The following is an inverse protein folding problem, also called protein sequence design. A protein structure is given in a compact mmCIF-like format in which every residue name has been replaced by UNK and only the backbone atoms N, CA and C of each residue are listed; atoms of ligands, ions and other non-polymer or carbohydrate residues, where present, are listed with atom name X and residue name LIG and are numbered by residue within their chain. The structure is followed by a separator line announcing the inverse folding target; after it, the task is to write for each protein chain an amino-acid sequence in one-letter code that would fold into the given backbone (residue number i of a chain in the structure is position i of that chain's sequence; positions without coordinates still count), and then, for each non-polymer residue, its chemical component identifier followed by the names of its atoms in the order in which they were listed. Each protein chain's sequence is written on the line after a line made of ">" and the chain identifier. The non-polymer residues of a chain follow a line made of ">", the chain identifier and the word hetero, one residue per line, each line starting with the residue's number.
data_IF_522428730209
#
_entry.id   IF_522428730209
#
_cell.length_a   1.000
_cell.length_b   1.000
_cell.length_c   1.000
_cell.angle_alpha   90.00
_cell.angle_beta   90.00
_cell.angle_gamma   90.00
#
_symmetry.space_group_name_H-M   'P 1'
#
loop_
_entity.id
_entity.type
_entity.pdbx_description
1 polymer ?
2 non-polymer ?
3 water ?
#
# COMPACT_ATOMS: atom_id res chain seq x y z
N UNK A 3 -1.86 -11.52 8.58
CA UNK A 3 -2.71 -10.83 7.53
C UNK A 3 -2.63 -11.53 6.19
N UNK A 4 -3.69 -11.42 5.37
CA UNK A 4 -3.68 -11.95 3.98
C UNK A 4 -2.78 -11.14 3.07
N UNK A 5 -2.96 -9.81 3.06
CA UNK A 5 -2.00 -8.88 2.43
C UNK A 5 -1.97 -7.66 3.31
N UNK A 6 -0.81 -7.04 3.36
CA UNK A 6 -0.60 -5.79 4.09
C UNK A 6 -0.35 -4.65 3.10
N UNK A 7 -1.18 -3.63 3.14
CA UNK A 7 -1.06 -2.49 2.27
C UNK A 7 -0.51 -1.39 3.17
N UNK A 8 0.59 -0.78 2.74
CA UNK A 8 1.33 0.17 3.56
C UNK A 8 1.48 1.50 2.78
N UNK A 9 0.83 2.55 3.27
CA UNK A 9 0.92 3.85 2.66
C UNK A 9 1.91 4.70 3.42
N UNK A 10 2.96 5.12 2.75
CA UNK A 10 4.01 6.01 3.35
C UNK A 10 3.60 7.44 3.09
N UNK A 11 3.32 8.17 4.16
CA UNK A 11 3.01 9.57 4.11
C UNK A 11 1.97 9.97 3.05
N UNK A 12 0.81 9.28 3.04
CA UNK A 12 -0.20 9.62 2.03
C UNK A 12 -0.66 11.05 2.15
N UNK A 13 -0.93 11.68 1.03
CA UNK A 13 -1.12 13.11 0.98
C UNK A 13 -2.55 13.60 0.70
N UNK A 14 -3.28 12.87 -0.12
CA UNK A 14 -4.57 13.30 -0.66
C UNK A 14 -5.72 12.50 -0.03
N UNK A 15 -6.62 13.15 0.71
CA UNK A 15 -7.58 12.38 1.52
C UNK A 15 -8.46 11.34 0.80
N UNK A 16 -9.05 11.68 -0.38
CA UNK A 16 -9.90 10.72 -1.01
C UNK A 16 -9.17 9.47 -1.45
N UNK A 17 -7.85 9.56 -1.75
CA UNK A 17 -7.13 8.31 -2.08
C UNK A 17 -7.08 7.37 -0.92
N UNK A 18 -6.83 7.89 0.27
CA UNK A 18 -6.82 7.03 1.41
C UNK A 18 -8.20 6.51 1.77
N UNK A 19 -9.22 7.34 1.67
CA UNK A 19 -10.58 6.80 1.85
C UNK A 19 -10.92 5.67 0.94
N UNK A 20 -10.56 5.81 -0.35
CA UNK A 20 -10.84 4.76 -1.28
C UNK A 20 -10.05 3.49 -0.96
N UNK A 21 -8.82 3.66 -0.47
CA UNK A 21 -7.96 2.53 -0.13
C UNK A 21 -8.45 1.82 1.14
N UNK A 22 -9.00 2.57 2.07
CA UNK A 22 -9.68 1.97 3.23
C UNK A 22 -10.80 1.05 2.80
N UNK A 23 -11.65 1.55 1.91
CA UNK A 23 -12.73 0.72 1.37
C UNK A 23 -12.20 -0.49 0.64
N UNK A 24 -11.18 -0.31 -0.18
CA UNK A 24 -10.53 -1.41 -0.86
C UNK A 24 -10.10 -2.51 0.08
N UNK A 25 -9.38 -2.08 1.11
CA UNK A 25 -8.81 -3.05 2.06
C UNK A 25 -9.92 -3.78 2.82
N UNK A 26 -10.96 -3.05 3.18
CA UNK A 26 -12.11 -3.69 3.85
C UNK A 26 -12.81 -4.71 2.98
N UNK A 27 -12.95 -4.40 1.71
CA UNK A 27 -13.65 -5.27 0.77
C UNK A 27 -12.86 -6.51 0.42
N UNK A 28 -11.54 -6.43 0.53
CA UNK A 28 -10.66 -7.53 0.11
C UNK A 28 -10.04 -8.30 1.24
N UNK A 29 -10.23 -7.87 2.47
CA UNK A 29 -9.65 -8.51 3.61
C UNK A 29 -8.17 -8.25 3.84
N UNK A 30 -7.70 -7.08 3.41
CA UNK A 30 -6.32 -6.69 3.60
C UNK A 30 -6.19 -5.83 4.85
N UNK A 31 -4.98 -5.88 5.42
CA UNK A 31 -4.64 -5.02 6.52
C UNK A 31 -3.96 -3.75 6.04
N UNK A 32 -4.53 -2.60 6.38
CA UNK A 32 -3.97 -1.31 6.00
C UNK A 32 -3.04 -0.79 7.08
N UNK A 33 -1.92 -0.20 6.68
CA UNK A 33 -0.95 0.42 7.57
C UNK A 33 -0.73 1.81 7.01
N UNK A 34 -0.72 2.82 7.89
CA UNK A 34 -0.47 4.20 7.53
C UNK A 34 0.74 4.68 8.25
N UNK A 35 1.73 5.19 7.51
CA UNK A 35 2.96 5.70 8.11
C UNK A 35 2.90 7.22 8.07
N UNK A 36 2.95 7.82 9.25
CA UNK A 36 2.85 9.26 9.41
C UNK A 36 4.15 9.93 8.96
N UNK A 37 4.10 11.22 8.70
CA UNK A 37 2.94 12.09 8.74
C UNK A 37 2.01 11.95 7.53
N UNK A 38 0.69 11.98 7.81
CA UNK A 38 -0.28 12.08 6.75
C UNK A 38 -0.37 13.50 6.25
N UNK A 39 -0.79 13.66 5.00
CA UNK A 39 -0.94 14.98 4.43
C UNK A 39 -2.28 15.66 4.60
N UNK A 40 -3.15 15.02 5.41
CA UNK A 40 -4.50 15.46 5.65
C UNK A 40 -4.90 15.12 7.07
N UNK A 41 -5.92 15.79 7.60
CA UNK A 41 -6.26 15.56 8.98
C UNK A 41 -7.04 14.23 9.06
N UNK A 42 -6.72 13.50 10.10
CA UNK A 42 -7.31 12.21 10.39
C UNK A 42 -8.40 12.38 11.43
N UNK A 43 -9.61 12.01 11.09
CA UNK A 43 -10.77 12.30 11.97
C UNK A 43 -11.85 11.25 11.68
N UNK A 44 -12.27 10.50 12.69
CA UNK A 44 -13.34 9.51 12.53
C UNK A 44 -14.62 10.15 11.95
N UNK A 45 -14.90 11.38 12.31
CA UNK A 45 -16.10 12.03 11.82
C UNK A 45 -16.00 12.34 10.34
N UNK A 46 -14.80 12.72 9.86
CA UNK A 46 -14.57 12.92 8.43
C UNK A 46 -14.65 11.62 7.69
N UNK A 47 -14.09 10.58 8.28
CA UNK A 47 -14.17 9.27 7.68
C UNK A 47 -15.58 8.73 7.55
N UNK A 48 -16.39 8.92 8.60
CA UNK A 48 -17.80 8.61 8.52
C UNK A 48 -18.51 9.45 7.44
N UNK A 49 -18.18 10.75 7.37
CA UNK A 49 -18.77 11.65 6.39
C UNK A 49 -18.45 11.27 4.98
N UNK A 50 -17.26 10.66 4.79
CA UNK A 50 -16.81 10.17 3.51
C UNK A 50 -17.53 8.92 3.02
N UNK A 51 -18.31 8.28 3.90
CA UNK A 51 -19.05 7.11 3.59
C UNK A 51 -18.51 5.83 4.18
N UNK A 52 -17.48 5.92 5.01
CA UNK A 52 -16.89 4.71 5.62
C UNK A 52 -17.56 4.35 6.92
N UNK A 53 -17.72 3.08 7.18
CA UNK A 53 -18.21 2.60 8.45
C UNK A 53 -17.06 2.37 9.39
N UNK A 54 -17.35 2.44 10.68
CA UNK A 54 -16.31 2.30 11.71
C UNK A 54 -15.46 1.08 11.53
N UNK A 55 -16.07 -0.03 11.18
CA UNK A 55 -15.27 -1.25 11.08
C UNK A 55 -14.24 -1.23 9.95
N UNK A 56 -14.47 -0.38 8.96
CA UNK A 56 -13.55 -0.31 7.83
C UNK A 56 -12.26 0.37 8.20
N UNK A 57 -12.28 1.27 9.19
CA UNK A 57 -11.08 2.02 9.58
C UNK A 57 -10.56 1.72 10.94
N UNK A 58 -11.38 1.07 11.76
CA UNK A 58 -10.99 0.91 13.17
C UNK A 58 -9.70 0.13 13.40
N UNK A 59 -9.40 -0.77 12.48
CA UNK A 59 -8.27 -1.68 12.75
C UNK A 59 -7.07 -1.35 11.88
N UNK A 60 -7.05 -0.16 11.30
CA UNK A 60 -5.85 0.32 10.58
C UNK A 60 -4.70 0.38 11.58
N UNK A 61 -3.52 -0.05 11.13
CA UNK A 61 -2.34 0.05 11.94
C UNK A 61 -1.63 1.37 11.58
N UNK A 62 -1.40 2.18 12.60
CA UNK A 62 -0.80 3.46 12.43
C UNK A 62 0.63 3.41 12.95
N UNK A 63 1.56 3.97 12.20
CA UNK A 63 2.97 3.91 12.55
C UNK A 63 3.56 5.28 12.47
N UNK A 64 4.35 5.64 13.47
CA UNK A 64 4.82 7.02 13.55
C UNK A 64 5.94 7.35 12.58
N UNK A 65 6.65 6.34 12.10
CA UNK A 65 7.64 6.50 11.06
C UNK A 65 7.87 5.12 10.40
N UNK A 66 8.72 5.08 9.38
CA UNK A 66 9.01 3.84 8.67
C UNK A 66 9.66 2.80 9.54
N UNK A 67 10.61 3.20 10.36
CA UNK A 67 11.23 2.23 11.25
C UNK A 67 10.22 1.61 12.22
N UNK A 68 9.26 2.40 12.68
CA UNK A 68 8.24 1.87 13.57
C UNK A 68 7.40 0.79 12.87
N UNK A 69 7.04 1.02 11.63
CA UNK A 69 6.42 -0.01 10.80
C UNK A 69 7.26 -1.26 10.72
N UNK A 70 8.54 -1.11 10.38
CA UNK A 70 9.41 -2.28 10.29
C UNK A 70 9.47 -3.03 11.61
N UNK A 71 9.61 -2.27 12.71
CA UNK A 71 9.75 -2.91 14.02
C UNK A 71 8.43 -3.62 14.43
N UNK A 72 7.29 -2.96 14.19
CA UNK A 72 5.94 -3.53 14.45
C UNK A 72 5.81 -4.85 13.75
N UNK A 73 6.30 -4.94 12.52
CA UNK A 73 6.08 -6.13 11.71
C UNK A 73 7.24 -7.11 11.71
N UNK A 74 8.22 -6.83 12.56
CA UNK A 74 9.42 -7.66 12.71
C UNK A 74 10.12 -7.92 11.37
N UNK A 75 10.21 -6.85 10.57
CA UNK A 75 10.87 -6.88 9.29
C UNK A 75 12.30 -6.36 9.45
N UNK A 76 13.23 -6.94 8.69
CA UNK A 76 14.60 -6.52 8.71
C UNK A 76 14.77 -5.12 8.13
N UNK A 77 15.47 -4.22 8.80
CA UNK A 77 15.67 -2.88 8.21
C UNK A 77 16.67 -2.94 6.99
N UNK A 78 17.75 -3.71 7.11
CA UNK A 78 18.72 -3.83 5.99
C UNK A 78 18.10 -4.26 4.65
N UNK A 79 16.93 -4.94 4.71
CA UNK A 79 16.29 -5.56 3.54
C UNK A 79 15.00 -6.35 3.91
N UNK A 80 13.85 -5.65 4.09
CA UNK A 80 12.68 -6.35 4.60
C UNK A 80 12.19 -7.42 3.63
N UNK A 81 11.86 -8.56 4.19
CA UNK A 81 11.44 -9.72 3.44
C UNK A 81 9.99 -9.50 3.03
N UNK A 82 9.74 -9.85 1.79
CA UNK A 82 8.40 -9.92 1.23
C UNK A 82 7.69 -8.57 1.33
N UNK A 83 8.46 -7.52 1.10
CA UNK A 83 7.96 -6.19 0.98
C UNK A 83 8.25 -5.73 -0.43
N UNK A 84 7.20 -5.36 -1.15
CA UNK A 84 7.29 -4.95 -2.50
C UNK A 84 6.88 -3.50 -2.58
N UNK A 85 7.73 -2.67 -3.13
CA UNK A 85 7.51 -1.23 -3.19
C UNK A 85 7.19 -0.79 -4.60
N UNK A 86 6.11 -0.05 -4.75
CA UNK A 86 5.68 0.45 -6.02
C UNK A 86 6.56 1.66 -6.36
N UNK A 87 7.19 1.60 -7.52
CA UNK A 87 7.99 2.69 -8.06
C UNK A 87 8.09 2.58 -9.55
N UNK A 88 7.95 3.73 -10.23
CA UNK A 88 7.99 3.73 -11.70
C UNK A 88 9.35 3.29 -12.18
N UNK A 89 10.34 3.34 -11.27
CA UNK A 89 11.71 2.91 -11.49
C UNK A 89 11.97 1.43 -11.10
N UNK A 90 10.91 0.67 -10.90
CA UNK A 90 11.08 -0.72 -10.57
C UNK A 90 11.31 -1.55 -11.79
N UNK A 91 11.72 -2.77 -11.51
CA UNK A 91 12.11 -3.72 -12.55
C UNK A 91 10.90 -4.60 -12.96
N UNK A 92 10.50 -5.58 -12.12
CA UNK A 92 9.37 -6.43 -12.50
C UNK A 92 8.07 -5.68 -12.54
N UNK A 93 7.22 -5.98 -13.51
CA UNK A 93 5.83 -5.55 -13.46
C UNK A 93 5.21 -6.07 -12.16
N UNK A 94 4.21 -5.38 -11.67
CA UNK A 94 3.49 -5.81 -10.50
C UNK A 94 2.93 -7.24 -10.64
N UNK A 95 2.62 -7.65 -11.88
CA UNK A 95 2.08 -8.96 -12.13
C UNK A 95 3.13 -10.02 -12.39
N UNK A 96 4.42 -9.61 -12.40
CA UNK A 96 5.51 -10.53 -12.66
C UNK A 96 6.10 -11.14 -11.38
N UNK A 97 5.76 -10.57 -10.27
CA UNK A 97 6.07 -11.08 -8.95
C UNK A 97 5.08 -12.19 -8.59
N UNK A 98 5.48 -13.15 -7.76
CA UNK A 98 4.58 -14.15 -7.21
C UNK A 98 4.26 -13.83 -5.77
N UNK A 99 3.04 -13.38 -5.53
CA UNK A 99 2.66 -12.96 -4.20
C UNK A 99 2.28 -14.15 -3.32
N UNK A 100 2.47 -13.90 -2.02
CA UNK A 100 2.17 -14.83 -0.95
C UNK A 100 1.37 -14.15 0.15
N UNK A 101 0.62 -14.95 0.89
CA UNK A 101 -0.12 -14.46 2.03
C UNK A 101 0.85 -13.72 2.94
N UNK A 102 0.35 -12.63 3.48
CA UNK A 102 1.03 -11.75 4.41
C UNK A 102 2.08 -10.83 3.77
N UNK A 103 2.22 -10.86 2.45
CA UNK A 103 3.11 -9.91 1.80
C UNK A 103 2.77 -8.48 2.18
N UNK A 104 3.79 -7.63 2.11
CA UNK A 104 3.68 -6.18 2.31
C UNK A 104 3.83 -5.44 1.00
N UNK A 105 2.86 -4.57 0.73
CA UNK A 105 2.81 -3.78 -0.47
C UNK A 105 2.95 -2.33 -0.05
N UNK A 106 4.05 -1.71 -0.42
CA UNK A 106 4.42 -0.36 0.01
C UNK A 106 4.26 0.66 -1.09
N UNK A 107 3.57 1.76 -0.77
CA UNK A 107 3.27 2.82 -1.73
C UNK A 107 3.65 4.16 -1.16
N UNK A 108 4.25 4.99 -1.97
CA UNK A 108 4.61 6.32 -1.58
C UNK A 108 3.53 7.34 -1.80
N UNK A 109 3.85 8.59 -1.42
CA UNK A 109 2.96 9.65 -1.50
C UNK A 109 2.64 9.97 -2.95
N UNK A 110 1.54 10.65 -3.13
CA UNK A 110 1.08 10.94 -4.45
C UNK A 110 2.05 11.85 -5.23
N UNK A 111 2.65 12.82 -4.55
CA UNK A 111 3.41 13.86 -5.24
C UNK A 111 4.92 13.64 -5.21
N UNK A 112 5.36 12.48 -4.73
CA UNK A 112 6.78 12.25 -4.46
C UNK A 112 7.25 10.81 -4.68
N UNK A 113 6.41 9.82 -4.48
CA UNK A 113 6.88 8.45 -4.45
C UNK A 113 7.68 8.19 -3.19
N UNK A 114 8.27 7.01 -3.12
CA UNK A 114 9.08 6.61 -1.97
C UNK A 114 10.49 7.17 -1.98
N UNK A 115 10.99 7.47 -0.80
CA UNK A 115 12.33 8.03 -0.75
C UNK A 115 13.43 7.04 -1.01
N UNK A 116 14.57 7.57 -1.44
CA UNK A 116 15.67 6.71 -1.87
C UNK A 116 16.22 5.86 -0.76
N UNK A 117 16.16 6.34 0.47
CA UNK A 117 16.67 5.54 1.58
C UNK A 117 15.92 4.24 1.74
N UNK A 118 14.63 4.27 1.37
CA UNK A 118 13.80 3.07 1.36
C UNK A 118 14.11 2.22 0.14
N UNK A 119 13.96 2.81 -1.04
CA UNK A 119 14.06 2.05 -2.28
C UNK A 119 15.47 1.47 -2.48
N UNK A 120 16.51 2.21 -2.13
CA UNK A 120 17.85 1.77 -2.45
C UNK A 120 18.25 0.57 -1.57
N UNK A 121 17.51 0.36 -0.47
CA UNK A 121 17.74 -0.77 0.44
C UNK A 121 17.08 -2.07 -0.04
N UNK A 122 16.21 -1.99 -1.03
CA UNK A 122 15.43 -3.13 -1.47
C UNK A 122 16.07 -3.71 -2.71
N UNK A 123 16.08 -5.03 -2.85
CA UNK A 123 16.51 -5.68 -4.05
C UNK A 123 15.64 -5.33 -5.23
N UNK A 124 16.22 -5.39 -6.43
CA UNK A 124 15.51 -4.99 -7.64
C UNK A 124 14.19 -5.72 -7.78
N UNK A 125 14.18 -7.01 -7.45
CA UNK A 125 12.96 -7.79 -7.62
C UNK A 125 11.87 -7.51 -6.59
N UNK A 126 12.15 -6.63 -5.61
CA UNK A 126 11.15 -6.16 -4.68
C UNK A 126 10.66 -4.76 -4.99
N UNK A 127 11.05 -4.22 -6.14
CA UNK A 127 10.61 -2.92 -6.59
C UNK A 127 9.79 -3.15 -7.82
N UNK A 128 8.47 -2.97 -7.68
CA UNK A 128 7.54 -3.31 -8.72
C UNK A 128 7.04 -2.05 -9.44
N UNK A 129 6.70 -2.22 -10.70
CA UNK A 129 6.24 -1.16 -11.55
C UNK A 129 4.92 -1.56 -12.14
N UNK A 130 3.99 -0.62 -12.19
CA UNK A 130 2.75 -0.85 -12.97
C UNK A 130 3.02 -0.48 -14.42
N UNK A 131 2.85 -1.41 -15.37
CA UNK A 131 3.18 -1.05 -16.76
C UNK A 131 2.35 0.12 -17.25
N UNK A 132 2.98 0.99 -18.06
CA UNK A 132 2.32 2.10 -18.71
C UNK A 132 2.94 2.29 -20.09
N UNK A 133 2.19 2.93 -20.98
CA UNK A 133 2.73 3.32 -22.26
C UNK A 133 3.85 4.34 -22.09
N UNK A 134 4.68 4.45 -23.12
CA UNK A 134 5.63 5.57 -23.15
C UNK A 134 4.97 6.92 -22.87
N UNK A 135 5.71 7.75 -22.13
CA UNK A 135 5.29 9.15 -21.89
C UNK A 135 3.93 9.27 -21.18
N UNK A 136 3.77 8.43 -20.20
CA UNK A 136 2.57 8.42 -19.38
C UNK A 136 2.70 9.44 -18.28
N UNK A 137 1.61 9.61 -17.56
CA UNK A 137 1.56 10.49 -16.43
C UNK A 137 1.17 9.77 -15.17
N UNK A 138 1.18 10.46 -14.04
CA UNK A 138 0.97 9.83 -12.75
C UNK A 138 -0.38 9.14 -12.65
N UNK A 139 -0.38 7.91 -12.22
CA UNK A 139 -1.58 7.17 -11.96
C UNK A 139 -2.13 7.61 -10.61
N UNK A 140 -3.44 7.65 -10.47
CA UNK A 140 -4.03 7.88 -9.19
C UNK A 140 -3.62 6.82 -8.18
N UNK A 141 -3.23 7.25 -6.99
CA UNK A 141 -2.71 6.31 -6.01
C UNK A 141 -3.71 5.23 -5.66
N UNK A 142 -4.97 5.58 -5.42
CA UNK A 142 -5.90 4.52 -5.03
C UNK A 142 -6.13 3.57 -6.20
N UNK A 143 -6.12 4.07 -7.45
CA UNK A 143 -6.21 3.16 -8.57
C UNK A 143 -4.98 2.21 -8.60
N UNK A 144 -3.79 2.74 -8.37
CA UNK A 144 -2.59 1.91 -8.36
C UNK A 144 -2.65 0.82 -7.29
N UNK A 145 -3.03 1.21 -6.09
CA UNK A 145 -3.11 0.27 -5.03
C UNK A 145 -4.14 -0.82 -5.36
N UNK A 146 -5.29 -0.41 -5.91
CA UNK A 146 -6.32 -1.37 -6.30
C UNK A 146 -5.79 -2.43 -7.30
N UNK A 147 -5.04 -1.98 -8.28
CA UNK A 147 -4.45 -2.85 -9.32
C UNK A 147 -3.52 -3.87 -8.67
N UNK A 148 -2.64 -3.37 -7.79
CA UNK A 148 -1.68 -4.31 -7.18
C UNK A 148 -2.36 -5.28 -6.23
N UNK A 149 -3.27 -4.77 -5.42
CA UNK A 149 -4.00 -5.61 -4.50
C UNK A 149 -4.80 -6.70 -5.19
N UNK A 150 -5.54 -6.33 -6.21
CA UNK A 150 -6.34 -7.28 -6.94
C UNK A 150 -5.51 -8.29 -7.74
N UNK A 151 -4.34 -7.90 -8.24
CA UNK A 151 -3.46 -8.83 -8.88
C UNK A 151 -2.92 -9.85 -7.87
N UNK A 152 -2.46 -9.35 -6.72
CA UNK A 152 -2.00 -10.25 -5.67
C UNK A 152 -3.11 -11.23 -5.26
N UNK A 153 -4.29 -10.68 -5.02
CA UNK A 153 -5.42 -11.47 -4.53
C UNK A 153 -5.82 -12.51 -5.56
N UNK A 154 -5.80 -12.14 -6.84
CA UNK A 154 -5.97 -13.08 -7.93
C UNK A 154 -4.99 -14.21 -7.90
N UNK A 155 -3.71 -13.90 -7.75
CA UNK A 155 -2.70 -14.94 -7.67
C UNK A 155 -2.92 -15.92 -6.52
N UNK A 156 -3.43 -15.39 -5.41
CA UNK A 156 -3.71 -16.21 -4.23
C UNK A 156 -4.99 -17.06 -4.38
N UNK A 157 -5.75 -16.85 -5.45
CA UNK A 157 -7.03 -17.53 -5.63
C UNK A 157 -8.19 -16.93 -4.90
N UNK A 158 -8.10 -15.63 -4.68
CA UNK A 158 -9.13 -14.87 -3.98
C UNK A 158 -9.62 -15.51 -2.68
N UNK A 159 -8.71 -15.90 -1.79
CA UNK A 159 -9.16 -16.47 -0.55
C UNK A 159 -10.04 -15.49 0.21
N UNK A 160 -11.15 -15.95 0.73
CA UNK A 160 -12.00 -15.06 1.54
C UNK A 160 -13.05 -14.37 0.71
N UNK A 161 -12.96 -14.47 -0.63
CA UNK A 161 -13.97 -13.84 -1.49
C UNK A 161 -15.27 -14.62 -1.35
N UNK A 162 -16.38 -13.93 -1.48
CA UNK A 162 -17.68 -14.60 -1.57
C UNK A 162 -17.70 -15.33 -2.93
N UNK A 163 -18.09 -16.60 -2.99
CA UNK A 163 -17.99 -17.32 -4.26
C UNK A 163 -19.29 -17.39 -5.04
#
# INVERSE_FOLDING_TARGET
>A
SNAMLNIVLFEPEIPPNTGNIIRLCANTGCQLHLIKPLGFTWDDKRLRRAGLDYHEFADIKHHHDYQAFLDSEKLDSTQPARLFALTTKGTPAHSAVSYQANDYLLFGPETRGLPAYILDALPAQQKIRIPMQADSRSMNLSNAVSVVVYEAWRQLGYPGALLKE
#
